data_IF_142731534786
#
_entry.id   IF_142731534786
#
_cell.length_a   1.000
_cell.length_b   1.000
_cell.length_c   1.000
_cell.angle_alpha   90.00
_cell.angle_beta   90.00
_cell.angle_gamma   90.00
#
_symmetry.space_group_name_H-M   'P 1'
#
loop_
_entity.id
_entity.type
_entity.pdbx_description
1 polymer ?
#
# COMPACT_ATOMS: atom_id res chain seq x y z
N UNK A 1 -3.87 12.87 -16.98
CA UNK A 1 -3.42 12.92 -15.41
C UNK A 1 -4.76 13.16 -14.84
N UNK A 2 -5.25 11.51 -14.55
CA UNK A 2 -6.67 11.34 -13.60
C UNK A 2 -6.14 11.70 -11.76
N UNK A 3 -6.83 12.21 -11.35
CA UNK A 3 -6.56 12.05 -9.65
C UNK A 3 -8.15 11.81 -9.31
N UNK A 4 -7.39 10.39 -8.02
CA UNK A 4 -8.41 10.09 -6.73
C UNK A 4 -8.43 11.22 -6.00
N UNK A 5 -9.29 11.63 -5.40
CA UNK A 5 -8.80 12.28 -4.15
C UNK A 5 -9.19 11.88 -3.73
N UNK A 6 -8.74 11.95 -2.32
CA UNK A 6 -8.39 10.99 -1.15
C UNK A 6 -9.24 11.23 0.18
N UNK A 7 -10.74 10.92 0.28
CA UNK A 7 -11.87 11.02 1.13
C UNK A 7 -11.65 10.07 2.37
N UNK A 8 -11.01 8.75 1.88
CA UNK A 8 -10.75 7.02 2.72
C UNK A 8 -9.38 7.49 3.32
N UNK A 9 -9.17 6.79 4.38
CA UNK A 9 -7.52 7.10 5.05
C UNK A 9 -6.62 5.62 4.47
N UNK A 10 -6.92 5.34 2.57
CA UNK A 10 -6.14 4.43 2.43
C UNK A 10 -5.00 3.97 3.03
N UNK A 11 -3.92 4.65 3.18
CA UNK A 11 -2.86 4.40 4.18
C UNK A 11 -2.63 3.76 5.44
N UNK A 12 -3.91 4.24 6.01
CA UNK A 12 -4.20 3.09 7.22
C UNK A 12 -4.26 1.71 7.24
N UNK A 13 -5.28 1.62 6.07
CA UNK A 13 -5.75 1.01 5.89
C UNK A 13 -4.80 -0.30 5.30
N UNK A 14 -3.92 0.47 4.24
CA UNK A 14 -2.65 -0.75 4.21
C UNK A 14 -1.98 -0.90 5.39
N UNK A 15 -1.49 0.05 6.31
CA UNK A 15 -0.58 -0.48 7.00
C UNK A 15 -1.33 -1.64 8.40
N UNK A 16 -2.47 -1.33 8.57
CA UNK A 16 -3.67 -2.49 9.27
C UNK A 16 -3.35 -4.34 8.60
N UNK A 17 -4.03 -4.06 7.07
CA UNK A 17 -3.61 -5.25 6.67
C UNK A 17 -1.93 -5.60 6.79
N UNK A 18 -1.13 -5.10 6.94
CA UNK A 18 0.25 -4.97 6.63
C UNK A 18 0.68 -6.16 7.98
N UNK A 19 -0.05 -5.08 9.28
CA UNK A 19 0.38 -5.78 10.68
C UNK A 19 -0.74 -6.76 10.80
N UNK A 20 -1.82 -7.03 10.32
CA UNK A 20 -2.36 -8.42 10.60
C UNK A 20 -1.95 -9.70 9.56
N UNK A 21 -0.82 -9.39 8.71
CA UNK A 21 0.10 -9.82 7.51
C UNK A 21 1.04 -10.05 8.26
N UNK A 22 1.12 -9.38 9.66
CA UNK A 22 2.94 -9.63 10.47
C UNK A 22 4.11 -9.78 9.66
N UNK A 23 3.83 -8.38 8.69
CA UNK A 23 4.89 -8.04 7.84
C UNK A 23 5.83 -6.78 8.06
N UNK A 24 6.70 -6.98 8.16
CA UNK A 24 7.66 -5.24 8.27
C UNK A 24 7.32 -4.47 7.06
N UNK A 25 7.54 -3.39 6.86
CA UNK A 25 7.69 -2.14 6.05
C UNK A 25 8.98 -2.54 4.66
N UNK A 26 9.92 -3.30 5.49
CA UNK A 26 10.76 -3.74 4.72
C UNK A 26 10.91 -4.85 3.85
N UNK A 27 10.35 -5.95 4.65
CA UNK A 27 9.40 -7.08 3.73
C UNK A 27 8.41 -6.87 2.92
N UNK A 28 7.55 -6.26 3.11
CA UNK A 28 6.33 -5.25 1.51
C UNK A 28 6.99 -4.72 0.73
N UNK A 29 8.25 -4.19 1.45
CA UNK A 29 8.93 -3.37 0.12
C UNK A 29 9.70 -4.18 -0.71
N UNK A 30 10.82 -5.01 -0.46
CA UNK A 30 11.50 -5.98 -1.33
C UNK A 30 10.57 -7.28 -2.02
N UNK A 31 8.93 -7.56 -1.62
CA UNK A 31 8.02 -8.25 -2.29
C UNK A 31 7.56 -7.60 -2.96
N UNK A 32 7.50 -6.46 -3.52
CA UNK A 32 6.68 -5.22 -4.31
C UNK A 32 7.81 -5.06 -5.09
N UNK A 33 9.56 -4.95 -4.90
CA UNK A 33 10.21 -4.56 -6.09
C UNK A 33 10.76 -5.66 -7.00
N UNK A 34 10.71 -7.48 -6.53
CA UNK A 34 10.15 -8.30 -7.13
C UNK A 34 9.66 -8.49 -7.97
N UNK A 35 7.89 -7.70 -7.69
CA UNK A 35 6.93 -7.38 -8.87
C UNK A 35 7.23 -6.10 -9.60
N UNK A 36 8.63 -5.47 -9.74
CA UNK A 36 8.42 -4.76 -10.69
C UNK A 36 8.50 -2.88 -10.05
N UNK A 37 8.02 -3.24 -8.63
CA UNK A 37 7.90 -1.61 -8.25
C UNK A 37 9.43 -1.32 -7.59
N UNK A 38 9.50 0.34 -7.82
CA UNK A 38 10.36 1.27 -7.26
C UNK A 38 10.29 1.88 -5.92
N UNK A 39 9.54 1.28 -5.18
CA UNK A 39 8.69 1.85 -3.63
C UNK A 39 10.06 1.72 -2.86
N UNK A 40 10.64 2.59 -2.07
CA UNK A 40 11.16 2.12 -0.94
C UNK A 40 10.05 2.47 0.12
N UNK A 41 11.50 1.86 1.58
CA UNK A 41 10.53 1.44 2.54
C UNK A 41 10.15 2.74 3.48
N UNK A 42 10.65 3.64 3.05
CA UNK A 42 10.42 5.48 3.03
C UNK A 42 9.14 5.76 2.17
N UNK A 43 8.72 5.26 1.06
CA UNK A 43 8.11 5.49 0.51
C UNK A 43 6.49 5.06 1.19
N UNK A 44 6.93 3.60 1.51
CA UNK A 44 5.84 2.73 2.08
C UNK A 44 5.16 3.50 3.20
N UNK A 45 6.23 4.28 4.15
CA UNK A 45 6.44 4.55 5.58
C UNK A 45 5.55 5.73 5.69
N UNK A 46 5.25 6.23 4.31
CA UNK A 46 5.00 7.86 4.28
C UNK A 46 3.59 7.47 3.70
N UNK A 47 3.27 6.36 3.01
CA UNK A 47 1.74 6.33 2.68
C UNK A 47 0.67 5.68 3.52
N UNK A 48 1.72 5.21 4.48
CA UNK A 48 0.70 4.60 5.43
C UNK A 48 -0.04 5.26 6.65
N UNK A 49 1.21 6.78 6.73
CA UNK A 49 0.87 7.37 7.58
C UNK A 49 0.02 8.73 6.89
N UNK A 50 -0.52 8.82 5.77
CA UNK A 50 -1.18 9.78 4.57
C UNK A 50 -0.53 10.55 4.18
N UNK A 51 1.01 10.82 4.77
CA UNK A 51 2.19 11.58 3.89
C UNK A 51 2.12 11.87 2.54
N UNK A 52 1.55 10.62 1.61
CA UNK A 52 2.16 10.71 0.13
C UNK A 52 1.19 9.82 -0.77
N UNK A 53 0.86 9.57 -1.87
CA UNK A 53 -0.24 9.11 -2.62
C UNK A 53 0.82 8.00 -3.06
N UNK A 54 -0.22 6.78 -3.60
CA UNK A 54 0.36 5.41 -3.89
C UNK A 54 0.30 5.53 -5.22
N UNK A 55 0.87 5.14 -6.05
CA UNK A 55 0.54 4.23 -7.39
C UNK A 55 -0.54 2.93 -7.55
N UNK A 56 -1.33 3.40 -8.78
CA UNK A 56 -2.09 2.44 -9.20
C UNK A 56 -1.58 1.18 -9.27
N UNK A 57 -0.30 0.80 -9.51
CA UNK A 57 0.59 -0.19 -10.16
C UNK A 57 1.05 -0.83 -8.73
N UNK A 58 0.89 -0.12 -7.72
CA UNK A 58 1.70 -0.50 -6.54
C UNK A 58 0.91 -0.73 -5.72
N UNK A 59 -0.59 -0.46 -5.66
CA UNK A 59 -1.90 -0.40 -4.97
C UNK A 59 -2.56 -1.86 -5.74
N UNK A 60 -2.00 -2.14 -6.82
CA UNK A 60 -2.47 -3.40 -7.69
C UNK A 60 -1.61 -4.57 -7.20
N UNK A 61 -0.18 -4.82 -6.95
CA UNK A 61 0.80 -5.25 -6.26
C UNK A 61 0.55 -5.56 -4.62
N UNK A 62 0.01 -4.67 -3.90
CA UNK A 62 -0.29 -4.98 -2.62
C UNK A 62 -1.57 -5.52 -2.46
N UNK A 63 -2.36 -5.61 -3.84
CA UNK A 63 -3.50 -6.62 -3.32
C UNK A 63 -2.98 -8.03 -3.26
N UNK A 64 -2.51 -7.89 -4.50
CA UNK A 64 -1.44 -9.68 -4.47
C UNK A 64 -0.76 -9.60 -3.42
N UNK A 65 -0.17 -9.31 -3.40
CA UNK A 65 0.91 -9.64 -2.40
C UNK A 65 0.54 -9.67 -0.65
N UNK A 66 -0.53 -8.85 -0.85
CA UNK A 66 -1.65 -9.37 0.86
C UNK A 66 -2.95 -10.24 0.51
N UNK A 67 -2.78 -10.60 -0.66
CA UNK A 67 -3.99 -11.54 -1.08
C UNK A 67 -5.49 -11.21 -0.25
N UNK A 68 -5.26 -10.01 -0.87
CA UNK A 68 -6.99 -9.23 -0.37
C UNK A 68 -7.71 -8.79 -1.11
N UNK A 69 -9.25 -8.50 -1.22
CA UNK A 69 -9.82 -7.62 -2.18
C UNK A 69 -9.33 -6.09 -1.93
N UNK A 70 -9.47 -5.36 -3.10
CA UNK A 70 -9.38 -3.87 -2.75
C UNK A 70 -10.33 -3.51 -2.31
N UNK A 71 -11.56 -3.74 -1.36
CA UNK A 71 -12.84 -3.15 -0.58
C UNK A 71 -11.71 -2.78 0.62
N UNK A 72 -10.86 -3.93 1.09
CA UNK A 72 -10.42 -3.94 2.29
C UNK A 72 -9.10 -2.69 2.40
N UNK A 73 -8.90 -2.57 1.02
CA UNK A 73 -8.17 -0.82 0.85
C UNK A 73 -8.78 0.79 1.49
N UNK A 74 -10.16 0.58 1.17
CA UNK A 74 -10.91 1.71 0.46
C UNK A 74 -12.03 1.42 1.71
N UNK A 75 -12.33 0.79 2.94
CA UNK A 75 -12.86 1.13 4.19
C UNK A 75 -12.70 1.78 5.06
N UNK A 76 -14.14 2.44 4.89
CA UNK A 76 -14.50 4.43 5.85
C UNK A 76 -13.99 3.89 7.06
#
# INVERSE_FOLDING_TARGET
MQWILQDIPIGRNIQAIRIEKKLTQEQVVAKLQLMGSNMSRSTLANIEVGRRNIKASDLRALKTLFDVDYDMFFKI
#
